data_IF_965238122151
#
_entry.id   IF_965238122151
#
_cell.length_a   1.000
_cell.length_b   1.000
_cell.length_c   1.000
_cell.angle_alpha   90.00
_cell.angle_beta   90.00
_cell.angle_gamma   90.00
#
_symmetry.space_group_name_H-M   'P 1'
#
loop_
_entity.id
_entity.type
_entity.pdbx_description
1 polymer ?
#
# COMPACT_ATOMS: atom_id res chain seq x y z
N UNK A 1 -4.05 -0.84 -43.68
CA UNK A 1 -3.70 -0.13 -42.05
C UNK A 1 -5.05 0.23 -41.64
N UNK A 2 -5.23 -0.43 -40.42
CA UNK A 2 -6.57 -0.15 -39.71
C UNK A 2 -6.51 1.63 -39.57
N UNK A 3 -7.89 1.81 -39.27
CA UNK A 3 -8.09 3.50 -39.09
C UNK A 3 -8.63 3.32 -37.45
N UNK A 4 -7.78 4.09 -36.63
CA UNK A 4 -8.10 4.16 -35.38
C UNK A 4 -8.21 5.82 -34.71
N UNK A 5 -9.53 5.77 -35.40
CA UNK A 5 -10.34 7.44 -34.65
C UNK A 5 -10.49 7.59 -33.46
N UNK A 6 -9.24 7.91 -32.84
CA UNK A 6 -9.85 7.75 -30.69
C UNK A 6 -10.42 9.43 -30.53
N UNK A 7 -11.88 8.74 -30.50
CA UNK A 7 -12.91 10.38 -29.96
C UNK A 7 -12.27 10.12 -28.82
N UNK A 8 -11.31 11.45 -28.35
CA UNK A 8 -10.73 11.87 -27.42
C UNK A 8 -12.18 13.00 -26.70
N UNK A 9 -12.75 11.97 -25.77
CA UNK A 9 -13.47 12.98 -25.23
C UNK A 9 -13.64 12.06 -23.04
N UNK A 10 -13.71 13.08 -22.54
CA UNK A 10 -13.28 13.08 -21.28
C UNK A 10 -14.42 12.11 -20.66
N UNK A 11 -14.24 11.14 -19.61
CA UNK A 11 -15.65 10.62 -19.34
C UNK A 11 -16.40 11.54 -18.19
N UNK A 12 -17.54 11.63 -18.47
CA UNK A 12 -18.50 12.78 -17.61
C UNK A 12 -19.61 11.41 -16.92
N UNK A 13 -19.10 10.96 -15.71
CA UNK A 13 -19.91 10.01 -14.38
C UNK A 13 -21.00 10.83 -14.00
N UNK A 14 -22.22 10.70 -14.47
CA UNK A 14 -23.56 11.03 -13.68
C UNK A 14 -23.81 10.90 -12.67
N UNK A 15 -23.84 12.27 -11.57
CA UNK A 15 -23.89 12.20 -10.89
C UNK A 15 -22.30 13.41 -10.54
N UNK A 16 -21.80 13.35 -10.89
CA UNK A 16 -19.54 14.47 -9.81
C UNK A 16 -20.17 15.54 -10.42
N UNK A 17 -20.69 16.03 -9.03
CA UNK A 17 -20.34 17.67 -8.71
C UNK A 17 -18.81 17.67 -8.73
N UNK A 18 -18.22 18.47 -9.20
CA UNK A 18 -16.93 19.12 -10.00
C UNK A 18 -16.01 19.29 -8.49
N UNK A 19 -14.91 18.20 -8.30
CA UNK A 19 -13.28 18.21 -7.82
C UNK A 19 -13.04 19.82 -7.16
N UNK A 20 -13.33 20.55 -6.75
CA UNK A 20 -12.60 21.63 -5.91
C UNK A 20 -11.75 21.44 -5.60
N UNK A 21 -10.39 21.71 -6.37
CA UNK A 21 -9.03 22.06 -5.84
C UNK A 21 -8.98 22.30 -4.79
N UNK A 22 -8.44 21.70 -3.42
CA UNK A 22 -8.17 21.99 -2.26
C UNK A 22 -7.00 22.74 -2.23
N UNK A 23 -7.18 23.76 -1.60
CA UNK A 23 -5.29 24.62 -2.17
C UNK A 23 -4.11 23.82 -0.52
N UNK A 24 -3.13 23.53 -1.29
CA UNK A 24 -2.21 22.93 -0.43
C UNK A 24 -2.21 23.89 0.53
N UNK A 25 -2.47 23.46 1.76
CA UNK A 25 -1.72 23.83 3.15
C UNK A 25 -0.03 23.68 3.52
N UNK A 26 0.70 24.82 3.43
CA UNK A 26 1.80 24.69 4.25
C UNK A 26 2.17 23.43 5.17
N UNK A 27 2.84 22.06 5.24
CA UNK A 27 3.33 21.46 5.85
C UNK A 27 3.84 21.93 7.38
N UNK A 28 3.30 22.47 8.68
CA UNK A 28 4.10 22.36 9.60
C UNK A 28 4.95 20.89 9.79
N UNK A 29 6.07 21.16 9.85
CA UNK A 29 7.11 20.71 11.03
C UNK A 29 6.56 19.72 11.88
N UNK A 30 6.03 18.39 12.19
CA UNK A 30 5.94 17.94 12.92
C UNK A 30 6.87 17.37 14.35
N UNK A 31 6.59 18.00 15.38
CA UNK A 31 6.98 18.39 16.06
C UNK A 31 6.88 16.43 16.94
N UNK A 32 8.19 15.99 16.99
CA UNK A 32 8.46 14.42 17.77
C UNK A 32 7.87 14.52 19.36
N UNK A 33 7.55 15.46 20.09
CA UNK A 33 6.77 15.74 21.37
C UNK A 33 5.75 15.49 20.81
N UNK A 34 4.60 15.92 20.23
CA UNK A 34 3.15 16.01 20.04
C UNK A 34 2.64 14.31 20.08
N UNK A 35 3.72 13.55 19.48
CA UNK A 35 3.14 12.11 18.93
C UNK A 35 3.36 11.42 20.27
N UNK A 36 4.53 11.24 21.27
CA UNK A 36 4.09 10.83 22.79
C UNK A 36 3.19 11.01 24.07
N UNK A 37 2.73 12.27 23.61
CA UNK A 37 1.43 13.02 24.25
C UNK A 37 0.17 12.21 23.63
N UNK A 38 0.11 12.19 22.31
CA UNK A 38 -0.91 10.99 21.58
C UNK A 38 -1.27 9.73 22.26
N UNK A 39 -0.20 9.12 22.87
CA UNK A 39 0.22 7.22 22.90
C UNK A 39 -0.24 7.40 24.09
N UNK A 40 -0.22 8.64 25.31
CA UNK A 40 -0.15 8.40 26.47
C UNK A 40 -1.95 8.53 26.95
N UNK A 41 -2.26 9.76 26.22
CA UNK A 41 -3.65 9.79 26.31
C UNK A 41 -4.86 9.03 25.88
N UNK A 42 -4.56 7.93 25.39
CA UNK A 42 -5.48 6.59 25.08
C UNK A 42 -5.89 5.50 25.34
N UNK A 43 -5.00 5.12 27.00
CA UNK A 43 -5.14 4.50 28.05
C UNK A 43 -6.36 4.37 29.28
N UNK A 44 -7.02 6.20 28.76
CA UNK A 44 -8.13 6.43 29.87
C UNK A 44 -9.76 6.55 29.66
N UNK A 45 -10.04 6.46 28.41
CA UNK A 45 -11.26 6.56 27.91
C UNK A 45 -12.24 5.26 26.79
N UNK A 46 -12.98 4.68 27.39
CA UNK A 46 -13.64 3.62 26.20
C UNK A 46 -14.54 4.62 25.10
N UNK A 47 -14.16 4.56 23.95
CA UNK A 47 -14.56 5.25 22.90
C UNK A 47 -16.17 4.69 22.85
N UNK A 48 -17.29 5.64 22.73
CA UNK A 48 -18.29 5.44 22.42
C UNK A 48 -18.83 4.33 21.52
N UNK A 49 -19.40 3.23 22.47
CA UNK A 49 -19.32 1.53 21.16
C UNK A 49 -20.22 2.24 20.42
N UNK A 50 -19.99 2.47 19.30
CA UNK A 50 -20.83 2.23 17.82
C UNK A 50 -21.56 1.39 17.85
N UNK A 51 -22.85 1.12 17.61
CA UNK A 51 -23.74 -0.50 17.16
C UNK A 51 -22.68 -1.08 16.48
N UNK A 52 -22.30 -2.03 16.84
CA UNK A 52 -21.85 -3.02 15.58
C UNK A 52 -22.75 -3.61 14.83
N UNK A 53 -23.55 -2.75 13.47
CA UNK A 53 -23.78 -3.13 12.45
C UNK A 53 -22.95 -4.64 11.89
N UNK A 54 -23.77 -5.90 12.69
CA UNK A 54 -23.42 -7.26 12.08
C UNK A 54 -23.84 -6.97 10.51
N UNK A 55 -23.01 -6.97 9.58
CA UNK A 55 -22.95 -7.00 8.21
C UNK A 55 -22.48 -8.51 7.77
N UNK A 56 -23.89 -9.43 7.56
CA UNK A 56 -23.86 -10.43 6.99
C UNK A 56 -23.07 -10.43 6.00
N UNK A 57 -21.65 -10.77 6.29
CA UNK A 57 -21.01 -11.24 4.66
C UNK A 57 -22.02 -12.12 3.72
N UNK A 58 -21.21 -11.89 2.17
CA UNK A 58 -21.68 -12.53 1.31
C UNK A 58 -21.11 -13.69 1.06
N UNK A 59 -21.19 -14.99 0.67
CA UNK A 59 -20.68 -16.27 0.69
C UNK A 59 -19.05 -15.82 -0.41
N UNK A 60 -19.12 -14.92 -1.17
CA UNK A 60 -18.25 -14.51 -1.64
C UNK A 60 -17.00 -13.67 -0.64
N UNK A 61 -17.05 -12.63 0.04
CA UNK A 61 -16.54 -11.87 0.98
C UNK A 61 -15.90 -13.31 1.93
N UNK A 62 -17.21 -14.00 2.06
CA UNK A 62 -16.20 -15.07 3.50
C UNK A 62 -15.16 -15.81 2.87
N UNK A 63 -15.31 -16.24 1.92
CA UNK A 63 -14.23 -16.82 0.89
C UNK A 63 -12.98 -16.29 0.47
N UNK A 64 -13.23 -14.65 0.39
CA UNK A 64 -11.97 -14.35 0.28
C UNK A 64 -10.79 -14.02 1.56
N UNK A 65 -12.32 -13.54 2.97
CA UNK A 65 -11.88 -13.97 4.01
C UNK A 65 -10.67 -14.75 4.42
N UNK A 66 -11.52 -15.67 3.89
CA UNK A 66 -10.46 -17.13 4.53
C UNK A 66 -9.39 -17.41 3.72
N UNK A 67 -8.94 -17.26 2.34
CA UNK A 67 -7.85 -16.93 1.56
C UNK A 67 -6.89 -15.72 2.58
N UNK A 68 -7.26 -14.57 2.25
CA UNK A 68 -6.50 -13.72 2.80
C UNK A 68 -6.08 -13.97 4.21
N UNK A 69 -6.68 -14.33 5.76
CA UNK A 69 -6.32 -15.12 6.74
C UNK A 69 -5.10 -16.27 6.43
N UNK A 70 -5.33 -17.26 5.60
CA UNK A 70 -4.54 -18.02 5.34
C UNK A 70 -3.02 -17.81 4.66
N UNK A 71 -3.34 -16.52 4.07
CA UNK A 71 -1.97 -15.51 2.92
C UNK A 71 -1.66 -14.70 4.21
N UNK A 72 -1.97 -14.04 5.26
CA UNK A 72 -1.91 -13.65 6.38
C UNK A 72 -0.78 -14.71 7.88
N UNK A 73 -1.42 -15.17 7.83
CA UNK A 73 -0.42 -16.32 8.65
C UNK A 73 0.51 -16.76 7.66
N UNK A 74 0.79 -17.37 6.48
CA UNK A 74 2.01 -17.56 5.70
C UNK A 74 2.74 -16.58 6.03
N UNK A 75 2.11 -15.18 5.73
CA UNK A 75 2.95 -13.91 5.41
C UNK A 75 3.95 -13.86 7.10
N UNK A 76 3.04 -13.92 8.36
CA UNK A 76 3.68 -13.66 9.81
C UNK A 76 4.88 -14.87 10.01
N UNK A 77 4.24 -16.09 9.76
CA UNK A 77 5.34 -17.23 9.74
C UNK A 77 6.65 -17.06 8.94
N UNK A 78 6.71 -16.19 7.79
CA UNK A 78 7.99 -15.75 7.20
C UNK A 78 8.65 -15.00 7.32
N UNK A 79 8.02 -13.50 8.10
CA UNK A 79 8.30 -12.94 8.69
C UNK A 79 9.00 -13.02 9.81
N UNK A 80 8.25 -13.52 10.75
CA UNK A 80 8.51 -14.25 12.05
C UNK A 80 9.85 -14.98 12.34
N UNK A 81 10.41 -16.22 10.81
CA UNK A 81 11.67 -17.09 11.01
C UNK A 81 12.82 -15.75 10.64
N UNK A 82 12.75 -14.76 10.35
CA UNK A 82 14.06 -14.54 10.04
C UNK A 82 13.82 -12.87 10.71
N UNK A 83 15.17 -12.48 11.58
CA UNK A 83 15.31 -11.26 12.25
C UNK A 83 15.62 -9.96 10.68
N UNK A 84 15.35 -8.63 11.70
CA UNK A 84 16.10 -7.71 10.64
C UNK A 84 17.30 -7.63 10.02
N UNK A 85 18.01 -7.91 11.02
CA UNK A 85 19.54 -8.23 10.50
C UNK A 85 19.82 -8.78 9.40
N UNK A 86 19.18 -10.33 9.60
CA UNK A 86 19.28 -11.30 8.41
C UNK A 86 18.48 -10.63 7.26
N UNK A 87 16.99 -10.39 7.28
CA UNK A 87 16.55 -9.30 6.34
C UNK A 87 17.47 -8.33 5.46
N UNK A 88 18.34 -7.54 6.03
CA UNK A 88 19.17 -6.55 5.46
C UNK A 88 20.58 -7.09 5.03
N UNK A 89 21.17 -8.01 5.63
CA UNK A 89 22.01 -8.82 4.77
C UNK A 89 21.70 -9.43 3.61
N UNK A 90 20.17 -10.34 3.64
CA UNK A 90 20.18 -11.02 2.33
C UNK A 90 19.62 -9.72 1.33
N UNK A 91 19.03 -8.42 1.70
CA UNK A 91 19.19 -7.62 1.01
C UNK A 91 20.47 -7.13 0.34
N UNK A 92 21.28 -7.00 1.25
CA UNK A 92 23.06 -6.44 0.48
C UNK A 92 23.06 -7.35 -0.39
N UNK A 93 23.10 -8.60 0.50
CA UNK A 93 23.98 -9.85 -0.73
C UNK A 93 23.21 -9.64 -2.05
N UNK A 94 21.59 -9.65 -2.25
CA UNK A 94 21.44 -9.50 -3.32
C UNK A 94 21.66 -8.25 -4.22
N UNK A 95 21.64 -6.84 -3.86
CA UNK A 95 22.00 -5.94 -4.31
C UNK A 95 23.45 -6.00 -4.28
N UNK A 96 24.83 -6.70 -3.95
CA UNK A 96 25.91 -6.72 -4.27
C UNK A 96 25.73 -7.87 -5.90
N UNK A 97 24.74 -8.79 -5.66
CA UNK A 97 24.79 -9.71 -6.51
C UNK A 97 24.26 -9.49 -8.27
N UNK A 98 22.94 -8.47 -8.10
CA UNK A 98 22.40 -7.76 -8.95
C UNK A 98 23.47 -6.73 -10.23
N UNK A 99 23.60 -6.99 -11.84
CA UNK A 99 24.03 -6.26 -12.16
C UNK A 99 23.95 -5.22 -12.35
N UNK A 100 24.94 -4.12 -12.24
CA UNK A 100 25.31 -2.80 -12.11
C UNK A 100 24.27 -2.16 -13.68
N UNK A 101 24.61 -3.16 -15.20
CA UNK A 101 23.95 -3.06 -16.06
C UNK A 101 22.46 -4.13 -16.26
N UNK A 102 21.75 -3.29 -17.04
CA UNK A 102 20.83 -4.04 -17.38
C UNK A 102 20.50 -4.30 -18.87
N UNK A 103 21.37 -3.65 -19.73
CA UNK A 103 21.38 -3.65 -20.88
C UNK A 103 22.16 -4.79 -21.68
N UNK A 104 22.23 -4.92 -23.20
CA UNK A 104 23.18 -6.08 -23.97
C UNK A 104 24.24 -5.06 -24.38
N UNK A 105 25.66 -5.79 -23.81
CA UNK A 105 26.48 -4.75 -24.73
C UNK A 105 26.26 -4.95 -26.52
N UNK A 106 26.81 -3.82 -26.84
CA UNK A 106 26.03 -3.92 -28.20
C UNK A 106 26.78 -4.46 -29.59
N UNK A 107 26.42 -5.54 -29.90
CA UNK A 107 27.31 -6.43 -30.66
C UNK A 107 27.50 -5.85 -31.87
N UNK A 108 28.44 -6.34 -32.07
CA UNK A 108 29.07 -4.88 -33.60
C UNK A 108 29.12 -5.82 -34.56
N UNK A 109 28.47 -5.89 -36.09
CA UNK A 109 29.09 -6.60 -36.95
C UNK A 109 30.24 -6.58 -36.83
N UNK A 110 31.32 -7.40 -36.58
CA UNK A 110 32.63 -7.49 -37.34
C UNK A 110 32.32 -9.29 -38.02
#
# INVERSE_FOLDING_TARGET
MGDYETTGGSLRFKGGGGITKKKKKKSEKLDPSKVKATLEAKESTPPPSKPIKVIEKTAAELRFEEIQKKRQEEKVLKSAMKSHKEKVAELNRKLEEMTEHYDIPKVGPG
#
